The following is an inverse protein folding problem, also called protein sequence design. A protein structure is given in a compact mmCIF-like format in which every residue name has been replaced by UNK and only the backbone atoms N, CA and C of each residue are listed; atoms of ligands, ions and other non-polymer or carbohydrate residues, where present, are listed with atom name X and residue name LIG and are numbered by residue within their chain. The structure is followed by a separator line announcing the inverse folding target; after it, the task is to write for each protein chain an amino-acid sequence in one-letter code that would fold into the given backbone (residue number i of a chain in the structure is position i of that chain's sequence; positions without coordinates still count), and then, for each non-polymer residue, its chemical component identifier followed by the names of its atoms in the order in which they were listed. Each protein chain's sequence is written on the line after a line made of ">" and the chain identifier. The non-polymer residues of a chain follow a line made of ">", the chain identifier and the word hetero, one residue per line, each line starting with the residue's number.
data_IF_935133719981
#
_entry.id   IF_935133719981
#
_cell.length_a   1.000
_cell.length_b   1.000
_cell.length_c   1.000
_cell.angle_alpha   90.00
_cell.angle_beta   90.00
_cell.angle_gamma   90.00
#
_symmetry.space_group_name_H-M   'P 1'
#
loop_
_entity.id
_entity.type
_entity.pdbx_description
1 polymer ?
#
# COMPACT_ATOMS: atom_id res chain seq x y z
N UNK A 1 -6.22 5.41 -26.56
CA UNK A 1 -6.07 5.86 -25.17
C UNK A 1 -4.52 5.51 -25.10
N UNK A 2 -3.90 6.69 -24.11
CA UNK A 2 -2.42 6.90 -23.96
C UNK A 2 -2.44 5.91 -23.11
N UNK A 3 -1.21 4.78 -23.09
CA UNK A 3 -0.37 3.92 -21.94
C UNK A 3 -0.64 4.33 -20.60
N UNK A 4 -1.13 3.38 -20.14
CA UNK A 4 -0.85 3.45 -18.24
C UNK A 4 0.28 2.70 -18.32
N UNK A 5 1.30 4.00 -17.32
CA UNK A 5 2.35 3.49 -17.43
C UNK A 5 2.56 3.82 -16.09
N UNK A 6 3.35 2.64 -15.28
CA UNK A 6 3.27 2.81 -13.55
C UNK A 6 4.65 2.61 -13.50
N UNK A 7 5.56 3.48 -12.93
CA UNK A 7 6.65 3.59 -12.45
C UNK A 7 6.63 3.34 -10.40
N UNK A 8 7.18 2.01 -10.71
CA UNK A 8 6.98 1.37 -9.20
C UNK A 8 8.57 0.26 -8.91
N UNK A 9 8.58 -0.63 -7.56
CA UNK A 9 9.22 -1.56 -7.38
C UNK A 9 8.21 -2.67 -6.81
N UNK A 10 8.64 -3.95 -7.12
CA UNK A 10 7.85 -5.14 -6.08
C UNK A 10 7.41 -4.81 -5.05
N UNK A 11 8.09 -4.34 -3.85
CA UNK A 11 8.30 -4.37 -2.51
C UNK A 11 7.71 -3.54 -1.88
N UNK A 12 6.99 -2.39 -3.14
CA UNK A 12 6.21 -1.04 -2.75
C UNK A 12 5.12 -1.38 -2.13
N UNK A 13 4.40 -1.18 -0.57
CA UNK A 13 3.23 -1.59 -0.31
C UNK A 13 2.05 -0.82 -1.14
N UNK A 14 2.46 1.10 -1.26
CA UNK A 14 1.43 1.46 -2.02
C UNK A 14 1.47 1.31 -3.66
N UNK A 15 2.73 0.99 -4.08
CA UNK A 15 2.52 0.21 -5.71
C UNK A 15 1.79 -0.97 -5.62
N UNK A 16 1.73 -1.90 -4.62
CA UNK A 16 0.71 -3.26 -4.11
C UNK A 16 -0.60 -2.38 -4.31
N UNK A 17 -1.45 -1.35 -3.62
CA UNK A 17 -2.35 -0.76 -3.61
C UNK A 17 -3.00 -0.40 -5.13
N UNK A 18 -2.24 0.51 -6.14
CA UNK A 18 -2.42 0.73 -6.94
C UNK A 18 -2.58 -0.21 -8.13
N UNK A 19 -1.85 -1.37 -8.01
CA UNK A 19 -1.55 -2.84 -8.79
C UNK A 19 -2.61 -3.02 -8.71
N UNK A 20 -3.14 -3.59 -7.47
CA UNK A 20 -4.60 -4.25 -7.09
C UNK A 20 -6.03 -2.88 -7.60
N UNK A 21 -5.47 -1.65 -7.59
CA UNK A 21 -6.90 -0.98 -8.45
C UNK A 21 -6.61 -1.10 -9.91
N UNK A 22 -5.38 -1.58 -10.53
CA UNK A 22 -5.18 -1.72 -12.06
C UNK A 22 -6.24 -3.08 -12.24
N UNK A 23 -5.91 -3.88 -11.48
CA UNK A 23 -6.45 -5.15 -11.68
C UNK A 23 -8.21 -5.26 -11.50
N UNK A 24 -8.28 -4.68 -10.30
CA UNK A 24 -9.32 -4.43 -10.22
C UNK A 24 -10.47 -3.61 -11.29
N UNK A 25 -10.26 -2.70 -11.76
CA UNK A 25 -10.33 -1.96 -13.11
C UNK A 25 -10.06 -2.80 -14.72
N UNK A 26 -9.36 -4.14 -14.02
CA UNK A 26 -8.95 -4.56 -15.61
C UNK A 26 -8.58 -3.52 -16.77
N UNK A 27 -7.78 -2.72 -15.98
CA UNK A 27 -6.82 -1.97 -16.77
C UNK A 27 -5.74 -2.78 -17.07
N UNK A 28 -5.20 -2.63 -18.76
CA UNK A 28 -4.02 -3.03 -18.82
C UNK A 28 -3.22 -1.64 -18.68
N UNK A 29 -1.56 -2.21 -18.14
CA UNK A 29 -0.63 -1.45 -18.02
C UNK A 29 0.72 -1.75 -18.16
N UNK A 30 1.91 -0.78 -18.19
CA UNK A 30 3.01 -1.08 -18.76
C UNK A 30 3.71 -0.73 -16.96
N UNK A 31 4.54 -2.15 -17.14
CA UNK A 31 5.50 -1.95 -15.73
C UNK A 31 7.11 -1.17 -16.15
N UNK A 32 7.30 -0.33 -15.38
CA UNK A 32 8.72 0.54 -15.31
C UNK A 32 9.35 0.47 -14.00
N UNK A 33 9.76 -0.39 -14.01
CA UNK A 33 10.79 -0.68 -12.21
C UNK A 33 11.92 0.61 -12.42
N UNK A 34 11.49 0.89 -10.87
CA UNK A 34 12.90 1.81 -10.64
C UNK A 34 13.27 1.91 -9.47
N UNK A 35 14.72 2.25 -8.89
CA UNK A 35 14.92 2.43 -7.88
C UNK A 35 14.41 2.44 -6.28
N UNK A 36 14.25 1.69 -5.35
CA UNK A 36 14.05 1.42 -3.87
C UNK A 36 13.83 2.87 -3.67
N UNK A 37 15.23 3.28 -3.55
CA UNK A 37 15.94 4.41 -2.83
C UNK A 37 16.33 5.63 -3.83
N UNK A 38 16.83 6.21 -3.54
CA UNK A 38 17.41 7.78 -4.06
C UNK A 38 19.16 7.37 -4.41
N UNK A 39 19.61 7.73 -5.45
CA UNK A 39 19.14 8.43 -7.01
C UNK A 39 17.72 7.82 -7.36
N UNK A 40 16.91 8.45 -8.04
CA UNK A 40 16.00 8.08 -9.20
C UNK A 40 16.22 8.99 -10.04
N UNK A 41 17.01 8.76 -11.28
CA UNK A 41 17.10 10.22 -11.66
C UNK A 41 15.92 10.04 -13.13
N UNK A 42 15.82 9.17 -13.28
CA UNK A 42 14.65 9.16 -14.76
C UNK A 42 13.25 9.68 -13.78
N UNK A 43 12.68 9.23 -12.50
CA UNK A 43 11.54 9.79 -11.97
C UNK A 43 11.97 11.50 -11.37
N UNK A 44 12.93 11.14 -11.48
CA UNK A 44 13.26 12.78 -10.47
C UNK A 44 12.83 14.07 -11.45
N UNK A 45 13.58 13.93 -13.12
CA UNK A 45 13.02 14.33 -14.06
C UNK A 45 11.99 14.74 -14.92
N UNK A 46 10.65 13.42 -14.32
CA UNK A 46 9.83 13.48 -14.60
C UNK A 46 9.01 14.20 -13.81
N UNK A 47 9.11 14.17 -12.05
CA UNK A 47 8.22 14.55 -11.20
C UNK A 47 8.85 15.94 -10.28
N UNK A 48 9.72 16.27 -11.00
CA UNK A 48 10.34 17.89 -10.26
C UNK A 48 10.69 17.39 -9.34
N UNK A 49 11.44 16.58 -8.82
CA UNK A 49 11.82 15.85 -7.78
C UNK A 49 10.96 14.80 -6.49
N UNK A 50 9.88 14.89 -7.07
CA UNK A 50 9.10 14.24 -6.30
C UNK A 50 9.68 12.41 -5.72
N UNK A 51 9.90 11.94 -4.78
CA UNK A 51 10.49 11.01 -4.40
C UNK A 51 9.84 9.30 -3.87
N UNK A 52 8.81 9.83 -3.73
CA UNK A 52 7.64 8.78 -3.29
C UNK A 52 7.41 7.60 -4.21
N UNK A 53 7.01 6.54 -3.84
CA UNK A 53 6.34 5.75 -5.01
C UNK A 53 5.15 5.09 -5.00
N UNK A 54 4.22 4.78 -5.60
CA UNK A 54 4.57 4.73 -7.38
C UNK A 54 4.20 5.97 -8.01
N UNK A 55 4.09 6.37 -9.08
CA UNK A 55 4.15 6.86 -10.27
C UNK A 55 3.57 6.51 -11.26
N UNK A 56 2.57 7.20 -11.36
CA UNK A 56 1.31 7.18 -12.42
C UNK A 56 1.72 7.53 -13.89
N UNK A 57 1.87 7.64 -15.17
CA UNK A 57 2.23 8.29 -16.26
C UNK A 57 1.14 7.84 -16.93
N UNK A 58 0.22 8.90 -18.00
CA UNK A 58 -0.54 8.38 -18.92
C UNK A 58 -0.14 9.67 -20.03
N UNK A 59 0.69 9.17 -21.06
CA UNK A 59 1.36 10.39 -21.82
C UNK A 59 2.35 11.02 -21.49
N UNK A 60 1.87 12.76 -21.46
CA UNK A 60 2.86 13.49 -20.93
C UNK A 60 2.21 13.59 -18.90
N UNK A 61 1.18 13.74 -19.14
CA UNK A 61 1.00 13.51 -17.49
C UNK A 61 1.48 13.17 -16.73
N UNK A 62 1.93 13.41 -15.62
CA UNK A 62 2.76 12.52 -14.30
C UNK A 62 1.23 12.94 -13.25
N UNK A 63 1.02 11.85 -12.46
CA UNK A 63 0.01 11.39 -11.15
C UNK A 63 0.91 11.01 -10.48
N UNK A 64 1.18 11.90 -9.14
CA UNK A 64 2.20 11.29 -7.45
C UNK A 64 1.00 11.41 -7.08
N UNK A 65 1.40 10.56 -5.68
CA UNK A 65 0.24 10.45 -4.58
C UNK A 65 -0.74 9.01 -5.07
N UNK A 66 -1.43 8.18 -4.21
CA UNK A 66 -2.10 7.16 -4.38
C UNK A 66 -3.62 7.48 -4.07
N UNK A 67 -3.77 8.16 -3.69
CA UNK A 67 -5.21 8.67 -3.46
C UNK A 67 -5.45 9.40 -4.81
N UNK A 68 -4.74 10.12 -5.17
CA UNK A 68 -4.42 11.31 -6.71
C UNK A 68 -4.66 9.94 -7.74
N UNK A 69 -3.85 9.19 -7.49
CA UNK A 69 -4.07 7.73 -8.95
C UNK A 69 -5.38 7.02 -9.08
N UNK A 70 -5.65 6.68 -7.84
CA UNK A 70 -7.54 6.01 -7.83
C UNK A 70 -7.93 7.13 -8.50
N UNK A 71 -8.18 8.16 -8.09
CA UNK A 71 -9.08 9.39 -8.66
C UNK A 71 -9.19 9.22 -9.59
N UNK A 72 -8.22 9.64 -10.38
CA UNK A 72 -7.61 9.69 -11.93
C UNK A 72 -7.94 8.21 -12.42
N UNK A 73 -8.07 7.04 -11.73
CA UNK A 73 -8.08 5.55 -12.37
C UNK A 73 -9.49 5.32 -12.23
N UNK A 74 -10.49 6.10 -11.37
CA UNK A 74 -11.63 6.02 -10.94
C UNK A 74 -12.60 7.27 -12.62
N UNK A 75 -12.24 7.67 -12.82
CA UNK A 75 -12.39 8.74 -13.94
C UNK A 75 -11.89 8.21 -14.50
N UNK A 76 -10.59 7.54 -15.26
CA UNK A 76 -10.78 6.80 -16.29
C UNK A 76 -11.76 5.50 -17.36
N UNK A 77 -12.12 4.45 -15.57
CA UNK A 77 -13.09 3.60 -15.89
C UNK A 77 -13.47 4.02 -14.58
N UNK A 78 -15.12 4.46 -14.90
CA UNK A 78 -15.43 4.45 -13.60
C UNK A 78 -16.74 3.32 -12.96
N UNK A 79 -16.40 1.59 -13.69
CA UNK A 79 -16.92 0.66 -13.19
C UNK A 79 -15.62 -0.34 -13.55
N UNK A 80 -15.90 -1.29 -12.40
CA UNK A 80 -16.64 -1.11 -11.04
C UNK A 80 -16.25 0.15 -10.30
N UNK A 81 -16.78 0.63 -9.30
CA UNK A 81 -16.86 1.85 -8.81
C UNK A 81 -15.87 1.72 -7.30
N UNK A 82 -14.75 2.26 -6.97
CA UNK A 82 -13.88 2.62 -6.20
C UNK A 82 -14.73 3.60 -4.93
N UNK A 83 -15.72 4.60 -5.26
CA UNK A 83 -15.98 5.46 -4.67
C UNK A 83 -17.94 4.90 -4.72
N UNK A 84 -18.29 3.82 -4.47
CA UNK A 84 -19.73 4.10 -4.41
C UNK A 84 -20.31 4.94 -3.52
N UNK A 85 -21.15 5.47 -4.25
CA UNK A 85 -22.49 6.47 -3.46
C UNK A 85 -23.72 5.21 -2.41
N UNK A 86 -23.97 5.76 -1.39
CA UNK A 86 -24.05 6.71 -0.53
C UNK A 86 -22.33 7.41 0.13
N UNK A 87 -21.35 6.00 -0.10
CA UNK A 87 -20.83 5.70 1.26
C UNK A 87 -18.83 6.39 0.75
N UNK A 88 -18.93 7.28 -0.23
CA UNK A 88 -17.60 7.57 -0.82
C UNK A 88 -16.77 8.71 0.02
N UNK A 89 -17.50 9.49 0.94
CA UNK A 89 -16.89 10.38 1.56
C UNK A 89 -16.31 9.27 3.15
N UNK A 90 -16.80 8.54 3.67
CA UNK A 90 -16.74 7.24 4.46
C UNK A 90 -15.59 6.70 3.70
N UNK A 91 -15.68 5.56 2.04
CA UNK A 91 -14.34 5.42 1.74
C UNK A 91 -13.26 5.75 1.92
N UNK A 92 -13.23 7.46 1.50
CA UNK A 92 -12.15 8.21 1.37
C UNK A 92 -11.10 7.95 2.71
N UNK A 93 -12.18 8.67 3.94
CA UNK A 93 -11.75 8.64 5.21
C UNK A 93 -10.93 7.44 5.98
N UNK A 94 -11.74 6.36 5.78
CA UNK A 94 -10.86 5.07 6.08
C UNK A 94 -9.63 4.63 5.28
N UNK A 95 -9.57 5.04 3.83
CA UNK A 95 -8.62 4.59 2.99
C UNK A 95 -7.16 6.15 3.62
N UNK A 96 -7.48 6.85 3.97
CA UNK A 96 -6.88 8.08 4.48
C UNK A 96 -6.34 7.68 5.86
N UNK A 97 -6.90 7.02 6.92
CA UNK A 97 -6.79 6.64 7.92
C UNK A 97 -5.74 5.21 7.83
N UNK A 98 -5.88 4.25 6.99
CA UNK A 98 -5.41 3.45 6.31
C UNK A 98 -3.86 3.95 5.72
N UNK A 99 -4.10 4.92 4.97
CA UNK A 99 -2.54 5.08 4.55
C UNK A 99 -1.82 5.79 4.83
N UNK A 100 -2.62 6.55 6.22
CA UNK A 100 -1.44 7.31 7.68
C UNK A 100 -1.43 6.03 8.82
N UNK A 101 -2.16 6.09 9.53
CA UNK A 101 -2.34 5.57 10.87
C UNK A 101 -2.25 3.81 10.93
N UNK A 102 -2.75 3.15 9.95
CA UNK A 102 -2.59 1.68 9.94
C UNK A 102 -0.97 1.70 9.36
N UNK A 103 -1.12 2.06 8.17
CA UNK A 103 0.68 2.01 7.34
C UNK A 103 1.73 2.07 8.87
N UNK A 104 1.78 3.42 9.05
CA UNK A 104 2.73 3.50 10.02
C UNK A 104 2.64 2.70 11.35
N UNK A 105 1.68 1.96 12.02
CA UNK A 105 1.73 1.27 12.78
C UNK A 105 2.47 -0.31 12.12
N UNK A 106 1.76 -0.97 11.02
CA UNK A 106 2.19 -1.84 10.16
C UNK A 106 3.94 -1.84 10.25
N UNK A 107 4.05 -0.40 9.87
CA UNK A 107 5.70 -0.45 9.06
C UNK A 107 6.76 -0.67 10.56
N UNK A 108 5.77 0.00 11.27
CA UNK A 108 7.06 0.06 13.21
C UNK A 108 7.08 -1.15 13.62
N UNK A 109 6.21 -1.82 13.02
CA UNK A 109 5.83 -3.64 13.96
C UNK A 109 6.60 -4.44 13.01
N UNK A 110 6.20 -4.16 11.81
CA UNK A 110 6.37 -5.32 10.38
C UNK A 110 8.57 -4.98 10.29
N UNK A 111 8.78 -3.90 10.22
CA UNK A 111 10.90 -3.08 10.65
C UNK A 111 11.33 -3.29 11.87
N UNK A 112 10.85 -3.63 12.65
CA UNK A 112 11.08 -4.39 14.06
C UNK A 112 12.48 -5.64 14.16
N UNK A 113 13.28 -6.04 15.16
CA UNK A 113 14.61 -6.65 14.57
C UNK A 113 14.49 -8.33 13.83
N UNK A 114 13.03 -8.71 14.09
CA UNK A 114 12.72 -10.03 13.73
C UNK A 114 12.73 -9.72 12.16
N UNK A 115 11.22 -8.79 11.85
CA UNK A 115 10.96 -9.01 10.51
C UNK A 115 12.09 -7.57 9.63
N UNK A 116 12.77 -7.13 9.96
CA UNK A 116 13.92 -6.63 9.35
C UNK A 116 14.87 -7.64 9.03
N UNK A 117 15.44 -8.93 10.01
CA UNK A 117 16.32 -10.02 9.41
C UNK A 117 15.78 -10.41 7.86
N UNK A 118 14.48 -10.65 7.95
CA UNK A 118 13.14 -11.20 7.04
C UNK A 118 13.55 -10.28 5.83
N UNK A 119 13.54 -9.45 5.98
CA UNK A 119 13.35 -8.22 4.59
C UNK A 119 14.95 -7.97 4.35
N UNK A 120 16.19 -8.16 4.67
CA UNK A 120 17.68 -8.13 4.99
C UNK A 120 17.78 -9.17 4.49
N UNK A 121 17.78 -10.37 5.03
CA UNK A 121 18.32 -11.71 4.79
C UNK A 121 19.81 -11.96 4.15
N UNK A 122 19.90 -11.88 2.80
CA UNK A 122 20.68 -11.63 1.49
C UNK A 122 21.33 -10.15 1.30
N UNK A 123 21.05 -9.54 2.24
CA UNK A 123 21.18 -7.94 1.73
C UNK A 123 22.60 -7.47 2.47
N UNK A 124 23.85 -6.81 1.93
CA UNK A 124 24.92 -6.19 2.56
C UNK A 124 24.75 -5.19 3.24
N UNK A 125 25.16 -4.98 4.53
CA UNK A 125 25.07 -4.44 5.04
C UNK A 125 25.36 -2.99 5.04
N UNK A 126 26.09 -2.27 4.08
CA UNK A 126 26.00 -1.41 3.32
C UNK A 126 24.65 -0.60 2.75
N UNK A 127 24.16 -1.59 2.07
CA UNK A 127 22.98 -1.68 1.16
C UNK A 127 21.96 -1.29 2.26
N UNK A 128 21.70 -2.79 3.30
CA UNK A 128 21.03 -2.11 4.36
C UNK A 128 21.03 -0.23 4.90
N UNK A 129 22.16 -0.20 5.37
CA UNK A 129 22.92 0.92 5.69
C UNK A 129 21.97 2.57 5.07
N UNK A 130 22.14 2.13 3.64
CA UNK A 130 21.48 3.12 3.04
C UNK A 130 20.32 3.25 2.91
N UNK A 131 19.36 2.03 2.78
CA UNK A 131 18.24 2.17 2.61
C UNK A 131 17.34 2.51 4.19
N UNK A 132 17.68 2.48 4.96
CA UNK A 132 17.91 3.19 6.64
C UNK A 132 18.35 4.58 6.33
N UNK A 133 19.63 4.95 5.86
CA UNK A 133 19.00 6.76 5.93
C UNK A 133 18.08 7.22 5.13
N UNK A 134 18.37 6.30 3.39
CA UNK A 134 17.39 7.00 2.81
C UNK A 134 15.35 6.81 3.45
N UNK A 135 14.94 6.24 4.10
CA UNK A 135 14.06 6.19 5.24
C UNK A 135 13.76 6.94 5.83
N UNK A 136 14.77 7.35 6.63
CA UNK A 136 15.38 8.40 7.66
C UNK A 136 14.50 10.02 7.08
N UNK A 137 15.64 10.13 5.74
CA UNK A 137 15.36 11.32 5.25
C UNK A 137 14.02 11.40 4.78
N UNK A 138 13.43 10.24 4.45
CA UNK A 138 11.72 10.90 3.41
C UNK A 138 11.27 10.99 4.94
N UNK A 139 10.76 9.80 6.30
CA UNK A 139 10.30 10.32 7.40
C UNK A 139 10.45 10.96 8.67
N UNK A 140 11.80 11.53 8.24
CA UNK A 140 12.31 12.35 9.14
C UNK A 140 11.61 13.28 10.35
N UNK A 141 10.85 13.70 9.66
CA UNK A 141 9.15 14.88 10.56
C UNK A 141 8.35 14.37 11.03
N UNK A 142 8.15 12.88 10.78
CA UNK A 142 7.18 11.89 11.30
C UNK A 142 7.11 11.35 12.87
N UNK A 143 6.27 11.81 13.56
CA UNK A 143 6.30 10.85 14.74
C UNK A 143 6.33 9.10 14.64
N UNK A 144 7.36 8.42 15.08
CA UNK A 144 7.89 6.94 15.23
C UNK A 144 6.75 6.50 16.29
N UNK A 145 5.90 5.45 16.62
CA UNK A 145 5.51 5.09 17.23
C UNK A 145 6.81 3.92 17.77
N UNK A 146 6.87 4.20 19.03
CA UNK A 146 7.70 2.92 20.06
C UNK A 146 7.44 1.31 19.86
N UNK A 147 8.07 0.68 19.35
CA UNK A 147 8.24 -0.54 19.16
C UNK A 147 6.86 -1.50 20.00
N UNK A 148 6.33 -1.34 21.61
CA UNK A 148 5.66 -1.68 22.36
C UNK A 148 4.40 -1.05 21.45
N UNK A 149 4.15 0.28 21.81
CA UNK A 149 3.04 0.63 21.10
C UNK A 149 2.40 0.58 19.81
N UNK A 150 3.59 0.31 19.08
CA UNK A 150 3.34 -0.11 17.62
C UNK A 150 2.61 -1.52 17.42
N UNK A 151 3.14 -2.55 18.32
CA UNK A 151 2.32 -4.02 18.40
C UNK A 151 1.06 -3.77 18.72
N UNK A 152 0.21 -2.57 19.46
CA UNK A 152 -0.48 -2.56 20.49
C UNK A 152 -1.64 -1.81 19.74
N UNK A 153 -0.73 -0.96 18.61
CA UNK A 153 -1.64 -0.18 17.77
C UNK A 153 -2.00 -1.31 16.86
N UNK A 154 -1.03 -1.98 16.16
CA UNK A 154 -1.45 -2.64 14.80
C UNK A 154 -2.41 -3.87 15.58
N UNK A 155 -2.58 -4.32 16.49
CA UNK A 155 -3.63 -5.24 17.07
C UNK A 155 -4.98 -4.81 16.88
N UNK A 156 -4.56 -3.21 17.74
CA UNK A 156 -6.00 -2.43 17.53
C UNK A 156 -6.85 -2.17 16.22
N UNK A 157 -5.68 -2.10 15.16
CA UNK A 157 -6.55 -1.89 13.88
C UNK A 157 -6.96 -2.91 13.46
N UNK A 158 -6.25 -3.77 13.64
CA UNK A 158 -6.42 -5.50 13.30
C UNK A 158 -8.15 -5.53 13.85
N UNK A 159 -8.14 -5.60 14.70
CA UNK A 159 -9.60 -5.78 15.31
C UNK A 159 -10.67 -4.94 14.70
N UNK A 160 -10.19 -3.78 14.61
CA UNK A 160 -11.57 -2.72 13.89
C UNK A 160 -11.71 -3.06 12.71
N UNK A 161 -10.93 -3.47 11.73
CA UNK A 161 -10.77 -4.05 10.83
C UNK A 161 -11.94 -5.84 10.48
N UNK A 162 -11.36 -6.49 11.39
CA UNK A 162 -12.24 -7.30 11.79
C UNK A 162 -13.81 -7.26 12.09
N UNK A 163 -14.14 -6.47 12.67
CA UNK A 163 -15.49 -5.46 13.11
C UNK A 163 -15.82 -4.73 11.90
N UNK A 164 -15.38 -4.23 10.92
CA UNK A 164 -15.92 -3.49 9.65
C UNK A 164 -16.23 -4.97 8.65
N UNK A 165 -15.76 -5.88 8.88
CA UNK A 165 -15.94 -7.49 8.52
C UNK A 165 -17.17 -8.29 8.53
N UNK A 166 -17.70 -7.90 9.69
CA UNK A 166 -18.44 -8.33 10.17
C UNK A 166 -19.88 -8.29 9.31
N UNK A 167 -20.23 -9.54 9.06
CA UNK A 167 -21.64 -9.91 8.09
C UNK A 167 -21.67 -9.10 6.63
N UNK A 168 -20.13 -8.96 6.33
CA UNK A 168 -20.11 -8.84 4.75
C UNK A 168 -18.55 -8.96 4.58
N UNK A 169 -18.48 -9.13 3.06
CA UNK A 169 -16.87 -9.55 2.60
C UNK A 169 -16.40 -8.48 2.36
N UNK A 170 -16.61 -7.26 2.31
CA UNK A 170 -15.56 -6.04 2.26
C UNK A 170 -15.52 -5.37 3.24
N UNK A 171 -14.85 -4.26 3.43
CA UNK A 171 -14.59 -3.20 4.64
C UNK A 171 -16.12 -2.62 4.22
N UNK A 172 -16.57 -1.79 3.63
CA UNK A 172 -18.00 -0.96 3.43
C UNK A 172 -18.94 -1.65 2.91
N UNK A 173 -18.85 -2.92 2.77
CA UNK A 173 -20.04 -3.65 1.88
C UNK A 173 -19.68 -4.66 1.54
N UNK A 174 -20.84 -4.86 -0.05
CA UNK A 174 -20.70 -6.53 -1.09
C UNK A 174 -19.35 -5.88 -1.93
N UNK A 175 -18.88 -5.17 -2.12
CA UNK A 175 -18.30 -5.15 -3.46
C UNK A 175 -16.64 -4.03 -2.29
N UNK A 176 -15.11 -4.26 -3.33
CA UNK A 176 -14.31 -3.68 -2.74
C UNK A 176 -14.59 -2.10 -2.76
N UNK A 177 -13.86 -1.03 -2.11
CA UNK A 177 -13.54 0.35 -2.68
C UNK A 177 -12.47 0.59 -1.95
N UNK A 178 -12.18 1.81 -2.32
CA UNK A 178 -10.55 2.41 -1.80
C UNK A 178 -10.17 2.16 -0.77
N UNK A 179 -10.79 2.25 0.28
CA UNK A 179 -10.88 1.73 1.62
C UNK A 179 -10.48 0.72 1.71
N UNK A 180 -10.92 -0.52 0.86
CA UNK A 180 -10.19 -2.06 0.95
C UNK A 180 -8.93 -1.91 0.65
N UNK A 181 -8.66 -1.36 -0.50
CA UNK A 181 -6.99 -1.62 -1.01
C UNK A 181 -5.98 -0.81 -0.57
N UNK A 182 -6.49 0.41 0.10
CA UNK A 182 -6.27 1.55 1.28
C UNK A 182 -5.73 0.45 2.23
N UNK A 183 -6.68 -0.07 3.35
CA UNK A 183 -6.16 -1.35 4.34
C UNK A 183 -5.53 -2.40 4.12
N UNK A 184 -5.92 -2.73 2.93
CA UNK A 184 -5.01 -3.96 2.51
C UNK A 184 -3.48 -4.15 2.25
N UNK A 185 -2.67 -3.05 1.56
CA UNK A 185 -1.52 -2.82 1.30
C UNK A 185 -0.47 -2.95 2.39
N UNK A 186 -0.58 -2.75 3.75
CA UNK A 186 0.28 -2.74 4.85
C UNK A 186 0.58 -3.85 5.10
N UNK A 187 -0.92 -4.90 5.58
CA UNK A 187 -1.26 -6.30 5.88
C UNK A 187 -0.26 -7.30 5.22
N UNK A 188 -0.54 -6.93 3.56
CA UNK A 188 0.46 -7.16 2.45
C UNK A 188 2.22 -7.11 2.82
N UNK A 189 2.25 -6.16 3.04
CA UNK A 189 3.55 -5.78 3.37
C UNK A 189 4.12 -6.74 4.67
N UNK A 190 2.97 -6.89 5.58
CA UNK A 190 3.31 -7.70 6.87
C UNK A 190 3.41 -9.39 6.60
N UNK A 191 2.49 -9.56 5.69
CA UNK A 191 2.53 -11.01 5.35
C UNK A 191 3.76 -11.51 4.67
N UNK A 192 4.01 -10.84 3.26
CA UNK A 192 4.98 -11.39 2.13
C UNK A 192 6.02 -10.88 2.29
N UNK A 193 6.34 -9.94 3.20
CA UNK A 193 7.78 -9.41 3.41
C UNK A 193 8.32 -9.53 5.09
N UNK A 194 7.34 -9.57 5.72
CA UNK A 194 8.42 -10.30 6.78
C UNK A 194 7.32 -11.10 7.44
N UNK A 195 7.62 -12.59 7.03
CA UNK A 195 6.34 -13.83 7.60
C UNK A 195 7.15 -14.16 8.73
N UNK A 196 8.08 -13.98 9.41
CA UNK A 196 8.56 -14.35 10.80
C UNK A 196 7.62 -13.55 12.19
N UNK A 197 6.82 -12.48 11.50
CA UNK A 197 6.18 -11.34 12.40
C UNK A 197 4.28 -11.43 11.93
N UNK A 198 4.37 -12.26 10.89
CA UNK A 198 3.26 -12.28 9.93
C UNK A 198 2.13 -12.87 11.17
N UNK A 199 2.58 -13.87 12.09
CA UNK A 199 1.30 -14.52 12.87
C UNK A 199 0.68 -13.17 13.09
N UNK A 200 0.89 -12.40 13.67
CA UNK A 200 -0.40 -11.30 14.13
C UNK A 200 -1.88 -11.06 13.41
N UNK A 201 -1.23 -11.42 12.21
CA UNK A 201 -2.53 -11.39 11.38
C UNK A 201 -3.73 -12.52 11.20
N UNK A 202 -3.43 -13.49 11.92
CA UNK A 202 -3.87 -14.78 12.24
C UNK A 202 -5.01 -14.60 13.85
N UNK A 203 -4.49 -13.62 14.42
CA UNK A 203 -5.12 -13.30 15.44
C UNK A 203 -6.29 -13.06 14.89
N UNK A 204 -6.82 -12.53 13.85
CA UNK A 204 -8.24 -11.69 12.90
C UNK A 204 -8.30 -12.63 11.98
N UNK A 205 -9.20 -13.82 12.00
CA UNK A 205 -9.51 -15.24 10.86
C UNK A 205 -10.09 -13.80 10.32
N UNK A 206 -11.12 -13.37 10.38
CA UNK A 206 -11.90 -12.74 9.11
C UNK A 206 -11.18 -11.49 8.09
N UNK A 207 -10.22 -10.65 8.67
CA UNK A 207 -8.91 -10.80 8.06
C UNK A 207 -8.20 -10.85 7.67
N UNK A 208 -7.62 -12.47 7.69
CA UNK A 208 -7.18 -13.15 6.88
C UNK A 208 -8.10 -13.66 5.65
N UNK A 209 -9.46 -14.28 5.51
CA UNK A 209 -9.93 -14.62 4.79
C UNK A 209 -10.38 -13.16 3.53
N UNK A 210 -10.51 -12.22 3.76
CA UNK A 210 -10.55 -10.69 3.41
C UNK A 210 -9.28 -10.51 2.63
N UNK A 211 -8.49 -10.57 2.95
CA UNK A 211 -6.94 -10.44 2.58
C UNK A 211 -6.88 -11.59 1.14
N UNK A 212 -7.08 -12.70 1.30
CA UNK A 212 -7.37 -13.99 0.47
C UNK A 212 -8.31 -13.32 -0.76
N UNK A 213 -9.25 -12.77 -0.26
CA UNK A 213 -10.13 -12.05 -1.35
C UNK A 213 -9.68 -10.89 -2.42
N UNK A 214 -9.15 -10.10 -1.43
CA UNK A 214 -8.33 -8.82 -2.13
C UNK A 214 -7.36 -9.51 -3.04
N UNK A 215 -6.50 -10.30 -2.35
CA UNK A 215 -5.18 -11.02 -3.29
C UNK A 215 -5.84 -11.51 -4.63
N UNK A 216 -7.00 -12.10 -4.67
CA UNK A 216 -7.66 -12.95 -5.88
C UNK A 216 -8.06 -11.88 -6.80
N UNK A 217 -8.08 -10.49 -6.70
CA UNK A 217 -8.59 -9.29 -7.24
C UNK A 217 -7.35 -9.62 -9.08
N UNK A 218 -5.79 -9.69 -8.31
CA UNK A 218 -4.55 -9.86 -9.32
C UNK A 218 -4.46 -7.90 -9.30
N UNK A 219 -3.77 -8.03 -10.77
CA UNK A 219 -2.91 -6.78 -10.88
C UNK A 219 -3.15 -6.56 -12.31
N UNK A 220 -4.17 -6.72 -13.21
CA UNK A 220 -4.37 -6.75 -14.14
C UNK A 220 -3.70 -7.62 -15.26
N UNK A 221 -3.59 -7.20 -16.44
CA UNK A 221 -2.46 -7.47 -17.62
C UNK A 221 -1.78 -6.51 -18.22
#
# INVERSE_FOLDING_TARGET
>A
MADLILHHYPASPFAEKVRLVLGYKNLAWKSVLIPQIMPKPDVQALTGGYRKTPVLQIGADIYCDTALICDVLEHLAPTPPLYPEPGKGLARTVAQWADSSVFWAAMAYSLGPKGAADMFANTPPEVVKAFSDDRRAMSGSLARLRPADAAAAYKSYLRRLSDMLDGQPFLLGAVPTVADFACYHPLWFTRTRTPSVAGILDLTPAVVDWMARMAAIGHGT
#
